data_IF_386419428253
#
_entry.id   IF_386419428253
#
_cell.length_a   1.000
_cell.length_b   1.000
_cell.length_c   1.000
_cell.angle_alpha   90.00
_cell.angle_beta   90.00
_cell.angle_gamma   90.00
#
_symmetry.space_group_name_H-M   'P 1'
#
loop_
_entity.id
_entity.type
_entity.pdbx_description
1 polymer ?
#
# COMPACT_ATOMS: atom_id res chain seq x y z
N UNK A 1 4.97 37.95 -16.42
CA UNK A 1 5.00 37.20 -16.97
C UNK A 1 4.99 35.88 -16.23
N UNK A 2 4.49 35.27 -15.19
CA UNK A 2 3.22 34.49 -15.44
C UNK A 2 2.76 34.05 -14.31
N UNK A 3 1.68 34.81 -14.05
CA UNK A 3 1.04 34.21 -12.88
C UNK A 3 1.14 32.85 -12.18
N UNK A 4 1.53 32.23 -11.33
CA UNK A 4 1.34 30.99 -10.80
C UNK A 4 -0.48 31.38 -10.14
N UNK A 5 -1.52 31.01 -10.43
CA UNK A 5 -2.70 30.83 -10.33
C UNK A 5 -2.93 29.92 -9.03
N UNK A 6 -2.51 30.07 -7.93
CA UNK A 6 -2.62 29.09 -6.55
C UNK A 6 -4.07 29.12 -6.59
N UNK A 7 -4.69 28.30 -7.05
CA UNK A 7 -6.31 27.74 -6.54
C UNK A 7 -5.95 27.17 -4.97
N UNK A 8 -5.58 28.29 -3.99
CA UNK A 8 -5.57 28.02 -2.44
C UNK A 8 -7.41 28.34 -2.37
N UNK A 9 -7.67 27.32 -2.77
CA UNK A 9 -9.45 27.41 -1.75
C UNK A 9 -8.58 27.29 -0.45
N UNK A 10 -8.79 28.17 0.46
CA UNK A 10 -7.69 28.63 1.99
C UNK A 10 -8.81 27.81 2.62
N UNK A 11 -8.25 26.40 3.20
CA UNK A 11 -8.92 25.76 4.47
C UNK A 11 -8.31 26.81 5.51
N UNK A 12 -8.81 27.92 5.68
CA UNK A 12 -8.31 29.15 7.14
C UNK A 12 -8.77 28.01 8.26
N UNK A 13 -8.26 28.18 9.19
CA UNK A 13 -8.51 27.29 10.46
C UNK A 13 -10.10 28.13 11.10
N UNK A 14 -10.36 29.30 10.82
CA UNK A 14 -11.52 29.62 11.06
C UNK A 14 -12.84 29.00 9.73
N UNK A 15 -12.46 28.89 8.82
CA UNK A 15 -13.30 27.72 8.32
C UNK A 15 -13.88 26.56 8.67
N UNK A 16 -12.78 25.59 9.14
CA UNK A 16 -12.96 24.15 10.05
C UNK A 16 -13.43 24.45 11.39
N UNK A 17 -13.25 25.46 11.77
CA UNK A 17 -14.22 25.77 13.06
C UNK A 17 -15.34 26.21 13.35
N UNK A 18 -15.89 26.48 12.10
CA UNK A 18 -16.68 27.46 12.03
C UNK A 18 -18.02 26.41 11.43
N UNK A 19 -17.32 24.76 10.25
CA UNK A 19 -17.75 23.93 9.69
C UNK A 19 -17.97 23.07 11.23
N UNK A 20 -16.92 22.79 11.96
CA UNK A 20 -17.33 21.57 13.45
C UNK A 20 -17.97 22.40 14.08
N UNK A 21 -18.77 24.08 14.53
CA UNK A 21 -19.46 24.31 15.26
C UNK A 21 -20.70 24.09 14.78
N UNK A 22 -21.16 24.43 13.36
CA UNK A 22 -22.31 24.36 12.51
C UNK A 22 -22.89 22.97 12.58
N UNK A 23 -21.90 21.55 12.42
CA UNK A 23 -22.25 20.49 12.56
C UNK A 23 -22.16 20.10 13.89
N UNK A 24 -22.20 20.52 15.08
CA UNK A 24 -21.98 20.39 16.15
C UNK A 24 -20.94 18.65 16.46
N UNK A 25 -19.81 19.60 16.22
CA UNK A 25 -18.55 17.73 15.78
C UNK A 25 -18.25 18.12 17.50
N UNK A 26 -18.19 17.47 18.78
CA UNK A 26 -17.73 17.70 20.01
C UNK A 26 -16.29 17.38 19.86
N UNK A 27 -15.63 18.03 20.48
CA UNK A 27 -13.80 17.49 20.10
C UNK A 27 -13.58 16.97 21.15
N UNK A 28 -14.63 16.04 21.84
CA UNK A 28 -14.17 15.22 22.46
C UNK A 28 -15.08 13.67 22.35
N UNK A 29 -15.57 13.89 21.22
CA UNK A 29 -16.10 13.10 20.49
C UNK A 29 -15.08 12.10 20.27
N UNK A 30 -15.18 10.66 21.04
CA UNK A 30 -14.79 9.15 20.80
C UNK A 30 -14.29 9.32 19.28
N UNK A 31 -13.32 9.15 19.28
CA UNK A 31 -12.22 8.62 17.74
C UNK A 31 -12.77 7.23 17.08
N UNK A 32 -14.07 7.08 17.68
CA UNK A 32 -14.57 5.72 16.79
C UNK A 32 -15.72 6.20 15.76
N UNK A 33 -15.60 7.35 15.32
CA UNK A 33 -15.85 7.40 14.31
C UNK A 33 -14.46 7.78 13.23
N UNK A 34 -14.05 6.96 13.25
CA UNK A 34 -12.67 6.05 12.58
C UNK A 34 -13.44 5.84 11.32
N UNK A 35 -13.62 6.49 10.05
CA UNK A 35 -14.41 6.18 8.99
C UNK A 35 -14.54 4.42 8.56
N UNK A 36 -15.51 3.87 8.83
CA UNK A 36 -14.97 1.98 8.61
C UNK A 36 -14.12 2.21 7.22
N UNK A 37 -13.08 1.82 7.46
CA UNK A 37 -12.31 1.48 6.43
C UNK A 37 -13.04 0.66 4.72
N UNK A 38 -13.66 1.24 4.09
CA UNK A 38 -14.49 0.26 2.86
C UNK A 38 -13.90 -0.83 2.78
N UNK A 39 -14.34 -1.47 2.42
CA UNK A 39 -14.03 -3.19 2.39
C UNK A 39 -12.73 -3.31 0.89
N UNK A 40 -12.86 -1.92 -0.24
CA UNK A 40 -12.02 -1.96 -1.24
C UNK A 40 -10.94 -1.52 -0.29
N UNK A 41 -10.90 -0.16 0.27
CA UNK A 41 -9.39 0.28 1.05
C UNK A 41 -8.81 -1.00 1.70
N UNK A 42 -9.99 -1.83 2.54
CA UNK A 42 -8.87 -3.22 2.85
C UNK A 42 -8.11 -4.05 2.13
N UNK A 43 -9.09 -4.31 0.79
CA UNK A 43 -8.33 -4.98 -0.55
C UNK A 43 -7.02 -4.25 -0.92
N UNK A 44 -7.55 -3.31 -0.75
CA UNK A 44 -6.06 -2.39 -1.88
C UNK A 44 -5.05 -2.55 -0.70
N UNK A 45 -5.18 -2.57 0.79
CA UNK A 45 -3.98 -2.32 1.82
C UNK A 45 -3.45 -3.84 1.69
N UNK A 46 -4.18 -4.64 1.67
CA UNK A 46 -3.36 -6.26 1.33
C UNK A 46 -2.62 -6.30 0.18
N UNK A 47 -3.00 -5.43 -0.29
CA UNK A 47 -2.35 -6.01 -2.12
C UNK A 47 -1.04 -4.79 -2.40
N UNK A 48 -0.73 -3.91 -1.55
CA UNK A 48 0.54 -3.38 -1.35
C UNK A 48 1.94 -3.89 -1.15
N UNK A 49 2.53 -3.42 -1.75
CA UNK A 49 3.98 -4.25 -2.13
C UNK A 49 4.19 -5.46 -2.42
N UNK A 50 2.61 -6.51 -2.93
CA UNK A 50 2.34 -7.51 -3.63
C UNK A 50 2.75 -7.66 -4.57
N UNK A 51 3.43 -8.62 -5.31
CA UNK A 51 3.99 -8.92 -6.81
C UNK A 51 2.67 -8.89 -7.06
N UNK A 52 2.79 -8.06 -8.75
CA UNK A 52 1.43 -8.63 -9.34
C UNK A 52 2.19 -8.96 -11.05
N UNK A 53 1.04 -9.66 -11.22
CA UNK A 53 1.63 -9.85 -13.11
C UNK A 53 0.65 -9.74 -13.88
N UNK A 54 1.23 -8.24 -14.77
CA UNK A 54 -0.35 -7.40 -15.29
C UNK A 54 0.07 -7.95 -16.91
N UNK A 55 -1.16 -8.83 -17.29
CA UNK A 55 -1.22 -8.31 -18.76
C UNK A 55 -1.43 -7.96 -19.53
N UNK A 56 -0.65 -7.14 -20.23
CA UNK A 56 -1.44 -5.98 -21.49
C UNK A 56 -2.17 -6.43 -22.38
N UNK A 57 -2.70 -5.32 -23.30
CA UNK A 57 -3.79 -5.27 -24.48
C UNK A 57 -2.73 -5.71 -25.61
N UNK A 58 -1.01 -5.76 -25.94
CA UNK A 58 -0.18 -5.80 -26.81
C UNK A 58 0.66 -6.64 -26.57
N UNK A 59 0.18 -8.06 -26.05
CA UNK A 59 0.93 -9.40 -25.71
C UNK A 59 2.15 -8.95 -24.60
N UNK A 60 2.70 -7.62 -24.33
CA UNK A 60 3.21 -8.24 -22.57
C UNK A 60 2.59 -7.91 -21.77
N UNK A 61 3.68 -8.90 -20.68
CA UNK A 61 3.85 -9.30 -19.41
C UNK A 61 4.85 -8.55 -18.69
N UNK A 62 3.47 -7.43 -17.74
CA UNK A 62 4.64 -7.00 -16.41
C UNK A 62 4.79 -7.27 -15.05
N UNK A 63 5.83 -7.69 -14.36
CA UNK A 63 5.72 -7.67 -13.58
C UNK A 63 6.38 -7.03 -12.45
N UNK A 64 6.35 -6.87 -11.04
CA UNK A 64 6.30 -5.72 -10.44
C UNK A 64 5.50 -5.40 -8.85
N UNK A 65 5.79 -4.74 -8.09
CA UNK A 65 5.36 -4.57 -6.92
C UNK A 65 4.21 -3.51 -6.84
N UNK A 66 3.35 -4.09 -6.57
CA UNK A 66 1.76 -2.72 -6.66
C UNK A 66 1.94 -1.61 -5.67
N UNK A 67 2.33 -0.13 -5.92
CA UNK A 67 2.54 0.74 -4.97
C UNK A 67 1.19 1.43 -4.90
N UNK A 68 0.31 1.62 -6.05
CA UNK A 68 -0.87 2.22 -6.24
C UNK A 68 -1.82 2.24 -7.26
N UNK A 69 -2.44 2.80 -7.36
CA UNK A 69 -3.63 2.96 -8.15
C UNK A 69 -4.68 4.31 -7.71
N UNK A 70 -5.38 4.38 -8.92
CA UNK A 70 -6.69 5.28 -8.79
C UNK A 70 -7.40 5.23 -9.38
N UNK A 71 -9.21 5.60 -9.40
CA UNK A 71 -10.51 5.46 -9.73
C UNK A 71 -10.51 5.25 -11.05
N UNK A 72 -9.30 5.24 -12.06
CA UNK A 72 -9.39 4.95 -13.28
C UNK A 72 -8.80 3.84 -13.53
N UNK A 73 -8.28 2.77 -12.96
CA UNK A 73 -7.22 1.58 -12.57
C UNK A 73 -5.93 1.88 -13.46
N UNK A 74 -5.83 3.37 -13.41
CA UNK A 74 -4.15 3.41 -13.80
C UNK A 74 -3.14 2.85 -12.25
N UNK A 75 -2.41 2.23 -12.70
CA UNK A 75 -1.57 1.07 -11.81
C UNK A 75 0.35 2.37 -11.77
N UNK A 76 0.56 2.79 -10.99
CA UNK A 76 1.88 2.41 -10.30
C UNK A 76 2.63 0.96 -9.91
N UNK A 77 3.79 0.24 -10.78
CA UNK A 77 4.38 -1.02 -10.19
C UNK A 77 5.76 0.02 -10.40
N UNK A 78 6.57 -0.49 -9.13
CA UNK A 78 7.93 -0.70 -9.00
C UNK A 78 8.51 -1.70 -9.26
N UNK A 79 10.01 -1.70 -8.96
CA UNK A 79 10.69 -2.97 -9.65
C UNK A 79 10.41 -3.71 -10.52
N UNK A 80 9.93 -3.25 -11.73
CA UNK A 80 8.93 -3.72 -12.83
C UNK A 80 10.12 -4.47 -13.70
N UNK A 81 9.15 -5.80 -14.01
CA UNK A 81 10.62 -6.29 -15.43
C UNK A 81 8.89 -6.35 -16.59
N UNK A 82 9.26 -6.46 -17.79
CA UNK A 82 8.38 -6.54 -18.89
C UNK A 82 9.11 -7.97 -19.63
N UNK A 83 8.17 -8.63 -20.71
CA UNK A 83 8.66 -10.08 -21.13
C UNK A 83 7.00 -10.00 -22.09
N UNK A 84 7.62 -9.70 -23.20
CA UNK A 84 6.93 -10.35 -24.58
C UNK A 84 6.30 -11.91 -24.86
N UNK A 85 5.13 -11.84 -24.94
CA UNK A 85 4.26 -13.50 -25.67
C UNK A 85 5.61 -13.40 -26.85
N UNK A 86 6.15 -14.72 -26.57
CA UNK A 86 7.24 -15.06 -27.84
C UNK A 86 8.41 -15.30 -27.28
N UNK A 87 8.59 -15.18 -26.27
CA UNK A 87 9.81 -16.09 -25.39
C UNK A 87 10.71 -14.73 -25.80
N UNK A 88 10.70 -13.78 -25.52
CA UNK A 88 11.86 -12.39 -25.19
C UNK A 88 12.69 -12.29 -24.19
N UNK A 89 13.58 -11.56 -23.93
CA UNK A 89 14.68 -11.25 -23.00
C UNK A 89 13.77 -10.87 -22.13
N UNK A 90 13.71 -10.92 -20.67
CA UNK A 90 13.59 -9.91 -19.42
C UNK A 90 13.75 -8.46 -19.67
N UNK A 91 13.33 -7.48 -19.49
CA UNK A 91 13.64 -6.02 -19.46
C UNK A 91 12.88 -5.70 -17.95
N UNK A 92 14.28 -4.80 -17.75
CA UNK A 92 14.21 -3.90 -16.73
C UNK A 92 13.34 -2.88 -16.75
N UNK A 93 12.11 -1.91 -16.15
CA UNK A 93 11.75 -1.13 -16.44
C UNK A 93 11.64 -0.78 -15.12
N UNK A 94 11.92 -0.68 -14.04
CA UNK A 94 11.79 -0.06 -12.49
C UNK A 94 10.50 0.42 -12.54
N UNK A 95 9.86 1.89 -12.09
CA UNK A 95 9.10 2.44 -11.71
C UNK A 95 8.20 2.60 -12.88
N UNK A 96 7.16 2.14 -13.05
CA UNK A 96 6.18 2.51 -14.47
C UNK A 96 4.65 2.85 -13.93
N UNK A 97 4.41 3.78 -14.71
CA UNK A 97 2.55 4.02 -14.81
C UNK A 97 2.28 3.12 -15.94
N UNK A 98 0.76 2.05 -15.82
CA UNK A 98 0.55 1.44 -16.38
C UNK A 98 -1.19 1.89 -16.52
N UNK A 99 -1.52 2.71 -18.01
CA UNK A 99 -3.00 2.66 -17.81
C UNK A 99 -3.84 1.84 -17.91
N UNK A 100 -4.94 2.02 -17.09
CA UNK A 100 -5.57 1.18 -17.02
C UNK A 100 -6.77 0.31 -18.22
N UNK A 101 -6.91 0.91 -18.99
CA UNK A 101 -7.06 1.05 -20.15
C UNK A 101 -6.99 -0.28 -21.24
N UNK A 102 -5.39 -0.03 -20.99
CA UNK A 102 -4.85 -1.25 -21.44
C UNK A 102 -4.03 -2.30 -20.75
N UNK A 103 -5.03 -3.07 -19.64
CA UNK A 103 -5.02 -4.13 -18.64
C UNK A 103 -6.07 -4.76 -19.07
N UNK A 104 -5.10 -5.94 -19.38
CA UNK A 104 -6.44 -7.14 -19.62
C UNK A 104 -6.45 -8.38 -18.48
N UNK A 105 -5.18 -8.39 -17.48
CA UNK A 105 -5.64 -9.41 -16.06
C UNK A 105 -4.32 -8.85 -15.57
N UNK A 106 -4.83 -8.79 -14.04
CA UNK A 106 -3.99 -8.67 -12.90
C UNK A 106 -3.88 -10.20 -11.97
N UNK A 107 -2.81 -11.10 -12.18
CA UNK A 107 -2.54 -11.83 -11.22
C UNK A 107 -1.75 -11.68 -9.76
N UNK A 108 -2.12 -11.93 -8.55
CA UNK A 108 -1.68 -11.08 -7.40
C UNK A 108 -0.95 -12.29 -6.95
N UNK A 109 0.18 -12.01 -6.16
CA UNK A 109 1.01 -13.07 -5.70
C UNK A 109 0.65 -13.02 -3.58
N UNK A 110 -0.52 -13.61 -2.94
CA UNK A 110 -0.71 -12.89 -1.82
C UNK A 110 0.42 -13.58 -0.47
N UNK A 111 1.43 -13.50 -1.03
CA UNK A 111 2.35 -14.67 0.04
C UNK A 111 3.00 -13.08 1.27
N UNK A 112 2.61 -13.75 2.42
CA UNK A 112 2.51 -13.33 3.37
C UNK A 112 1.71 -12.00 4.12
N UNK A 113 0.17 -12.31 4.07
CA UNK A 113 0.06 -11.53 4.89
C UNK A 113 0.47 -11.49 6.60
N UNK A 114 1.60 -11.09 7.27
CA UNK A 114 1.73 -10.51 8.36
C UNK A 114 0.29 -10.39 9.10
N UNK A 115 -0.50 -11.00 10.13
CA UNK A 115 -1.58 -10.51 10.88
C UNK A 115 -0.52 -9.74 11.66
N UNK A 116 -0.58 -8.17 11.63
CA UNK A 116 0.52 -6.89 12.09
C UNK A 116 -1.30 -6.82 13.44
N UNK A 117 -1.87 -7.11 13.67
CA UNK A 117 -2.98 -7.44 14.85
C UNK A 117 -2.79 -8.16 16.36
N UNK A 118 -1.13 -8.39 16.27
CA UNK A 118 -0.65 -8.97 17.56
C UNK A 118 -0.02 -8.04 18.56
N UNK A 119 -0.96 -7.86 18.94
CA UNK A 119 -0.79 -7.27 20.57
C UNK A 119 0.69 -7.59 21.61
N UNK A 120 1.59 -6.57 20.88
CA UNK A 120 3.17 -6.83 22.04
C UNK A 120 2.66 -6.65 23.15
N UNK A 121 2.65 -8.08 23.75
CA UNK A 121 2.61 -8.51 25.32
C UNK A 121 3.52 -9.42 25.64
N UNK A 122 4.29 -9.47 25.37
CA UNK A 122 5.08 -9.86 26.70
C UNK A 122 6.86 -10.12 26.41
N UNK A 123 7.59 -9.53 27.40
CA UNK A 123 9.07 -9.55 27.17
C UNK A 123 10.11 -10.92 27.54
N UNK A 124 10.24 -11.17 26.22
CA UNK A 124 11.53 -12.28 26.48
C UNK A 124 12.40 -12.21 27.09
N UNK A 125 12.75 -12.59 28.32
CA UNK A 125 13.60 -12.60 29.38
C UNK A 125 14.71 -13.38 29.20
N UNK A 126 16.34 -13.35 28.43
CA UNK A 126 17.68 -13.54 28.02
C UNK A 126 17.66 -14.55 29.21
N UNK A 127 17.52 -16.30 28.52
CA UNK A 127 18.22 -17.14 29.56
C UNK A 127 20.03 -16.94 29.56
N UNK A 128 19.96 -16.77 31.15
CA UNK A 128 21.07 -16.63 31.73
C UNK A 128 22.05 -17.78 31.42
N UNK A 129 23.30 -17.75 30.77
CA UNK A 129 23.80 -19.08 30.94
C UNK A 129 24.31 -19.95 32.07
N UNK A 130 24.01 -20.50 33.02
CA UNK A 130 24.06 -21.63 33.65
C UNK A 130 25.67 -22.57 32.97
N UNK A 131 26.68 -22.64 33.95
CA UNK A 131 27.89 -23.02 33.38
C UNK A 131 27.94 -25.01 34.02
N UNK A 132 28.77 -25.29 32.93
CA UNK A 132 29.28 -26.61 32.19
C UNK A 132 29.48 -26.91 33.58
N UNK A 133 28.90 -28.21 34.17
CA UNK A 133 29.53 -29.08 35.21
C UNK A 133 30.16 -30.17 34.41
N UNK A 134 31.16 -30.63 34.43
CA UNK A 134 31.78 -32.03 33.68
C UNK A 134 31.54 -33.25 34.56
N UNK A 135 31.68 -34.25 34.22
CA UNK A 135 31.69 -35.65 34.80
C UNK A 135 30.30 -36.75 34.43
N UNK A 136 30.53 -38.07 33.99
CA UNK A 136 31.62 -38.98 33.67
C UNK A 136 30.61 -40.30 32.78
N UNK A 137 32.01 -40.69 31.91
CA UNK A 137 32.07 -41.99 31.73
C UNK A 137 33.80 -41.88 31.27
#
# INVERSE_FOLDING_TARGET
MSNYSSNSEDYTWDKIEKYQKENKIDPNTNVQQQTEISQNRKTLKKWLNNQFRIKMTDGRTLIGLFVCTDAAANIILGMTSEYTEGGGEERLLGLVMIPGRYIVSIEVDETHIKDDDDPEGERETTPTQEPIETNIV
#
